data_IF_219285358884
#
_entry.id   IF_219285358884
#
_cell.length_a   1.000
_cell.length_b   1.000
_cell.length_c   1.000
_cell.angle_alpha   90.00
_cell.angle_beta   90.00
_cell.angle_gamma   90.00
#
_symmetry.space_group_name_H-M   'P 1'
#
loop_
_entity.id
_entity.type
_entity.pdbx_description
1 polymer ?
#
# COMPACT_ATOMS: atom_id res chain seq x y z
N UNK A 1 13.80 -1.68 -14.75
CA UNK A 1 13.07 -0.74 -12.84
C UNK A 1 12.01 -0.69 -13.35
N UNK A 2 10.79 -1.19 -13.23
CA UNK A 2 9.35 -0.21 -12.95
C UNK A 2 8.92 1.28 -12.73
N UNK A 3 8.41 2.03 -13.00
CA UNK A 3 8.12 2.83 -11.90
C UNK A 3 6.57 2.54 -11.29
N UNK A 4 6.46 2.21 -10.52
CA UNK A 4 4.89 2.57 -10.39
C UNK A 4 4.12 3.57 -9.26
N UNK A 5 4.06 4.29 -10.30
CA UNK A 5 2.74 5.64 -10.26
C UNK A 5 1.29 5.40 -9.37
N UNK A 6 1.00 5.78 -8.71
CA UNK A 6 -0.07 5.75 -8.08
C UNK A 6 -0.92 7.66 -8.91
N UNK A 7 -1.43 6.99 -9.42
CA UNK A 7 -2.84 8.27 -10.09
C UNK A 7 -3.50 8.47 -9.13
N UNK A 8 -3.56 9.72 -8.68
CA UNK A 8 -4.44 10.24 -7.72
C UNK A 8 -6.28 10.21 -8.62
N UNK A 9 -7.13 9.33 -8.88
CA UNK A 9 -8.46 9.41 -8.85
C UNK A 9 -8.75 10.19 -8.07
N UNK A 10 -9.21 11.93 -8.60
CA UNK A 10 -9.80 12.58 -7.87
C UNK A 10 -11.33 12.07 -7.59
N UNK A 11 -11.24 11.47 -6.37
CA UNK A 11 -12.77 10.76 -6.26
C UNK A 11 -13.34 12.22 -5.46
N UNK A 12 -14.55 12.35 -6.06
CA UNK A 12 -15.22 14.41 -5.40
C UNK A 12 -15.57 13.41 -3.66
N UNK A 13 -15.35 14.11 -2.63
CA UNK A 13 -16.03 13.99 -1.47
C UNK A 13 -17.59 13.37 -1.67
N UNK A 14 -17.36 12.07 -1.55
CA UNK A 14 -18.14 11.21 -1.25
C UNK A 14 -18.67 11.22 0.32
N UNK A 15 -19.42 11.64 0.53
CA UNK A 15 -20.35 11.88 2.73
C UNK A 15 -20.40 10.59 2.72
N UNK A 16 -19.64 9.52 2.76
CA UNK A 16 -20.05 8.48 3.28
C UNK A 16 -18.79 8.06 4.55
N UNK A 17 -18.52 7.96 4.99
CA UNK A 17 -17.83 7.08 6.06
C UNK A 17 -16.11 7.34 5.84
N UNK A 18 -15.24 7.87 6.55
CA UNK A 18 -13.48 8.06 6.22
C UNK A 18 -12.70 6.77 5.86
N UNK A 19 -13.20 6.19 4.80
CA UNK A 19 -12.43 5.30 4.38
C UNK A 19 -11.65 6.07 3.25
N UNK A 20 -10.48 6.35 4.23
CA UNK A 20 -9.40 6.26 3.48
C UNK A 20 -8.91 7.25 1.80
N UNK A 21 -9.45 8.59 2.19
CA UNK A 21 -9.27 10.32 1.30
C UNK A 21 -8.10 10.29 1.86
N UNK A 22 -7.16 9.21 0.55
CA UNK A 22 -5.73 9.63 1.20
C UNK A 22 -5.09 10.33 0.19
N UNK A 23 -3.90 10.78 1.06
CA UNK A 23 -2.90 12.22 0.81
C UNK A 23 -2.43 11.18 -0.87
N UNK A 24 -2.87 11.59 -1.95
CA UNK A 24 -2.33 11.31 -3.34
C UNK A 24 -0.74 10.80 -3.27
N UNK A 25 -0.59 9.86 -2.51
CA UNK A 25 1.14 9.46 -2.69
C UNK A 25 1.25 8.63 -3.48
N UNK A 26 1.96 9.37 -4.25
CA UNK A 26 3.04 8.66 -5.68
C UNK A 26 4.27 8.36 -5.15
N UNK A 27 4.78 6.56 -5.77
CA UNK A 27 5.92 6.37 -4.85
C UNK A 27 6.78 5.67 -5.87
N UNK A 28 8.02 5.19 -6.31
CA UNK A 28 8.43 4.93 -7.16
C UNK A 28 8.72 3.32 -6.17
N UNK A 29 8.32 2.13 -6.69
CA UNK A 29 8.72 0.82 -6.14
C UNK A 29 8.68 -0.23 -6.91
N UNK A 30 9.11 -1.33 -6.70
CA UNK A 30 9.27 -2.55 -7.74
C UNK A 30 7.87 -3.92 -7.54
N UNK A 31 7.68 -4.35 -8.82
CA UNK A 31 7.17 -5.05 -8.83
C UNK A 31 7.99 -6.52 -8.40
N UNK A 32 7.46 -7.51 -7.45
CA UNK A 32 8.07 -8.46 -7.46
C UNK A 32 7.11 -9.43 -8.19
N UNK A 33 6.17 -9.68 -8.51
CA UNK A 33 5.11 -10.47 -9.13
C UNK A 33 4.08 -9.96 -9.65
N UNK A 34 3.38 -11.33 -10.56
CA UNK A 34 1.86 -10.88 -11.17
C UNK A 34 1.16 -11.99 -10.85
N UNK A 35 0.19 -11.82 -9.66
CA UNK A 35 -0.52 -12.58 -8.83
C UNK A 35 -1.98 -13.02 -9.84
N UNK A 36 -2.59 -12.26 -10.52
CA UNK A 36 -3.66 -12.32 -10.94
C UNK A 36 -3.74 -11.50 -12.39
N UNK A 37 -4.60 -12.33 -13.53
CA UNK A 37 -5.03 -11.74 -14.56
C UNK A 37 -6.43 -12.23 -14.83
N UNK A 38 -7.42 -11.45 -14.77
CA UNK A 38 -8.80 -11.93 -15.55
C UNK A 38 -9.09 -12.32 -16.31
N UNK A 39 -8.10 -11.85 -17.88
CA UNK A 39 -8.28 -12.36 -18.93
C UNK A 39 -7.27 -13.74 -19.37
N UNK A 40 -6.77 -13.93 -18.47
CA UNK A 40 -5.97 -15.18 -18.67
C UNK A 40 -4.65 -15.63 -17.91
N UNK A 41 -4.90 -16.79 -17.45
CA UNK A 41 -3.88 -17.61 -16.43
C UNK A 41 -2.47 -17.66 -16.89
N UNK A 42 -2.57 -17.95 -18.70
CA UNK A 42 -1.25 -17.81 -19.18
C UNK A 42 -0.40 -16.29 -18.70
N UNK A 43 -0.86 -14.97 -18.96
CA UNK A 43 -0.17 -13.78 -18.26
C UNK A 43 0.23 -13.85 -17.67
N UNK A 44 -0.54 -14.58 -16.21
CA UNK A 44 0.18 -14.54 -14.87
C UNK A 44 1.51 -15.80 -15.09
N UNK A 45 1.28 -17.05 -16.06
CA UNK A 45 2.53 -17.69 -15.81
C UNK A 45 3.32 -17.16 -16.33
N UNK A 46 3.53 -16.36 -17.23
CA UNK A 46 4.81 -15.79 -18.14
C UNK A 46 4.75 -14.27 -17.49
N UNK A 47 4.17 -14.07 -16.29
CA UNK A 47 4.49 -12.38 -15.66
C UNK A 47 4.11 -11.69 -16.64
N UNK A 48 3.81 -11.38 -17.18
CA UNK A 48 3.53 -10.34 -18.34
C UNK A 48 2.26 -9.22 -17.64
N UNK A 49 3.07 -8.11 -18.07
CA UNK A 49 2.48 -6.91 -16.89
C UNK A 49 1.47 -6.15 -18.14
N UNK A 50 0.29 -6.51 -18.35
CA UNK A 50 -0.85 -6.15 -18.49
C UNK A 50 -1.84 -4.73 -18.11
N UNK A 51 -2.56 -3.94 -18.69
CA UNK A 51 -3.39 -3.26 -17.53
C UNK A 51 -4.59 -4.44 -17.09
N UNK A 52 -4.98 -4.34 -15.98
CA UNK A 52 -5.66 -4.66 -14.95
C UNK A 52 -5.41 -5.71 -14.49
N UNK A 53 -3.90 -6.45 -14.80
CA UNK A 53 -3.44 -7.29 -14.25
C UNK A 53 -3.24 -6.33 -12.39
N UNK A 54 -3.12 -7.73 -11.36
CA UNK A 54 -2.88 -7.74 -9.81
C UNK A 54 -1.50 -8.19 -10.19
N UNK A 55 -0.46 -7.05 -9.36
CA UNK A 55 0.38 -7.38 -9.06
C UNK A 55 1.18 -7.41 -7.76
N UNK A 56 2.29 -7.93 -6.95
CA UNK A 56 2.93 -7.90 -5.94
C UNK A 56 3.93 -6.91 -6.26
N UNK A 57 3.93 -5.68 -5.17
CA UNK A 57 4.82 -4.71 -5.06
C UNK A 57 5.63 -4.62 -3.80
N UNK A 58 6.44 -3.94 -3.68
CA UNK A 58 7.34 -4.17 -2.60
C UNK A 58 6.47 -2.93 -1.65
N UNK A 59 6.72 -2.65 -0.33
CA UNK A 59 6.08 -1.98 0.29
C UNK A 59 6.83 -1.26 0.96
N UNK A 60 8.12 -1.28 1.04
CA UNK A 60 9.03 -0.62 1.75
C UNK A 60 8.70 0.85 1.84
N UNK A 61 8.81 1.70 0.16
CA UNK A 61 8.59 3.04 0.23
C UNK A 61 7.59 4.01 0.66
N UNK A 62 6.33 2.78 1.11
CA UNK A 62 5.16 3.37 1.57
C UNK A 62 5.35 3.36 3.23
N UNK A 63 6.43 2.34 3.82
CA UNK A 63 6.50 2.42 4.99
C UNK A 63 7.09 3.06 5.15
N UNK A 64 8.06 3.48 4.97
CA UNK A 64 9.17 4.38 5.23
C UNK A 64 8.17 5.72 5.33
N UNK A 65 7.54 5.97 4.52
CA UNK A 65 6.63 7.09 4.10
C UNK A 65 5.54 7.17 5.26
N UNK A 66 5.03 5.93 5.64
CA UNK A 66 4.05 5.92 6.52
C UNK A 66 4.56 6.59 8.22
N UNK A 67 5.78 6.03 8.33
CA UNK A 67 6.67 6.30 9.64
C UNK A 67 7.17 7.85 9.31
N UNK A 68 7.51 7.91 8.66
CA UNK A 68 7.80 10.47 8.42
C UNK A 68 6.71 10.50 8.79
N UNK A 69 5.25 10.15 8.27
CA UNK A 69 4.49 11.16 8.37
C UNK A 69 3.51 10.81 9.18
N UNK A 70 3.50 9.70 10.14
CA UNK A 70 2.42 9.80 10.87
C UNK A 70 3.53 9.19 12.30
N UNK A 71 4.46 9.02 12.35
CA UNK A 71 5.42 8.91 13.57
C UNK A 71 5.07 7.05 14.17
N UNK A 72 4.37 6.52 13.11
CA UNK A 72 4.10 5.21 13.68
C UNK A 72 4.83 4.05 12.54
N UNK A 73 5.38 3.07 13.36
CA UNK A 73 6.03 1.94 12.34
C UNK A 73 4.63 0.86 12.01
N UNK A 74 4.71 0.79 10.51
CA UNK A 74 3.57 -0.24 10.39
C UNK A 74 4.26 -1.51 9.87
N UNK A 75 3.40 -2.67 10.32
CA UNK A 75 3.60 -4.09 9.89
C UNK A 75 4.37 -4.30 10.52
N UNK A 76 5.09 -4.00 11.91
CA UNK A 76 5.72 -4.74 12.89
C UNK A 76 4.78 -5.90 13.43
N UNK A 77 5.35 -7.11 13.15
CA UNK A 77 4.52 -7.91 13.78
C UNK A 77 4.95 -7.70 15.29
N UNK A 78 3.26 -7.93 15.98
CA UNK A 78 3.50 -7.73 17.59
C UNK A 78 4.00 -8.92 18.39
N UNK A 79 5.09 -8.99 18.06
CA UNK A 79 6.43 -9.96 18.97
C UNK A 79 5.65 -9.08 20.41
N UNK A 80 5.06 -9.93 21.10
CA UNK A 80 4.93 -9.67 22.44
C UNK A 80 6.02 -9.33 23.15
N UNK A 81 5.78 -8.25 24.29
CA UNK A 81 7.22 -7.78 24.57
C UNK A 81 8.12 -6.91 24.20
N UNK A 82 8.12 -6.04 23.45
CA UNK A 82 9.85 -4.95 23.35
C UNK A 82 8.83 -3.85 23.05
N UNK A 83 8.97 -3.12 24.58
CA UNK A 83 8.54 -1.61 24.65
C UNK A 83 8.61 -0.69 24.34
N UNK A 84 7.86 0.37 24.51
CA UNK A 84 7.94 1.95 24.00
C UNK A 84 8.92 2.34 24.13
N UNK A 85 9.98 1.92 24.20
CA UNK A 85 11.30 2.79 24.45
C UNK A 85 12.05 3.68 23.24
N UNK A 86 12.22 2.45 21.67
CA UNK A 86 12.76 2.78 21.08
C UNK A 86 11.88 4.16 19.84
N UNK A 87 10.54 4.16 20.23
CA UNK A 87 9.61 4.96 20.19
C UNK A 87 9.51 6.88 20.51
N UNK A 88 9.94 6.28 21.73
CA UNK A 88 10.75 7.36 22.69
C UNK A 88 11.73 7.99 22.78
N UNK A 89 13.03 7.77 22.03
CA UNK A 89 14.48 8.04 21.74
C UNK A 89 14.13 8.87 21.06
N UNK A 90 13.25 8.63 19.53
CA UNK A 90 13.22 9.33 18.14
C UNK A 90 12.05 10.63 18.53
N UNK A 91 11.33 10.75 19.06
CA UNK A 91 10.62 11.77 19.89
C UNK A 91 11.31 12.81 20.86
N UNK A 92 12.39 12.14 21.62
CA UNK A 92 13.07 13.22 22.09
C UNK A 92 13.90 13.83 21.18
N UNK A 93 13.99 13.80 20.44
CA UNK A 93 15.24 14.55 18.97
C UNK A 93 14.26 15.18 18.12
N UNK A 94 13.06 15.60 18.10
CA UNK A 94 12.23 16.32 17.16
C UNK A 94 12.07 17.43 17.36
N UNK A 95 11.89 18.66 17.14
CA UNK A 95 11.10 20.06 17.44
C UNK A 95 9.53 19.74 17.65
N UNK A 96 9.34 20.92 18.85
CA UNK A 96 7.83 20.76 19.23
C UNK A 96 6.86 21.15 18.03
N UNK A 97 7.47 21.43 17.44
CA UNK A 97 6.40 21.78 16.46
C UNK A 97 6.05 20.57 15.16
N UNK A 98 7.02 19.57 15.20
CA UNK A 98 6.83 18.50 14.37
C UNK A 98 6.30 17.39 15.64
N UNK A 99 6.48 16.95 16.45
CA UNK A 99 5.35 16.47 17.66
C UNK A 99 4.08 16.89 17.42
N UNK A 100 4.03 18.38 17.65
CA UNK A 100 2.28 18.53 17.57
C UNK A 100 1.56 18.34 16.02
N UNK A 101 2.45 18.85 14.91
CA UNK A 101 2.18 18.12 13.75
C UNK A 101 1.46 16.87 13.65
N UNK A 102 2.64 15.70 13.92
CA UNK A 102 2.31 14.21 14.15
C UNK A 102 1.55 13.90 14.91
N UNK A 103 1.18 14.79 16.27
CA UNK A 103 0.02 14.31 16.63
C UNK A 103 -1.31 14.65 16.34
N UNK A 104 -1.94 15.43 16.12
CA UNK A 104 -2.70 16.29 14.73
C UNK A 104 -2.90 14.79 13.78
N UNK A 105 -1.78 15.06 13.15
CA UNK A 105 -2.47 13.60 12.03
C UNK A 105 -3.00 12.62 12.54
N UNK A 106 -2.09 12.23 13.61
CA UNK A 106 -2.58 10.71 14.38
C UNK A 106 -3.95 10.72 14.78
N UNK A 107 -4.74 12.07 14.93
CA UNK A 107 -5.97 11.85 16.03
C UNK A 107 -7.17 11.16 14.36
N UNK A 108 -6.50 11.32 13.04
CA UNK A 108 -7.26 11.07 11.88
C UNK A 108 -7.00 10.07 11.32
N UNK A 109 -5.92 9.45 11.81
CA UNK A 109 -5.14 8.36 11.60
C UNK A 109 -6.24 6.97 11.40
N UNK A 110 -6.86 6.54 10.47
CA UNK A 110 -7.21 5.14 9.95
C UNK A 110 -6.54 4.21 9.46
N UNK A 111 -6.29 2.63 9.21
CA UNK A 111 -5.70 1.88 9.04
C UNK A 111 -6.31 0.88 9.01
N UNK A 112 -6.83 0.49 7.52
CA UNK A 112 -7.43 -0.69 7.21
C UNK A 112 -6.56 -2.15 7.80
N UNK A 113 -7.19 -2.89 8.85
CA UNK A 113 -6.22 -4.32 8.97
C UNK A 113 -5.71 -5.03 8.02
N UNK A 114 -6.37 -5.14 7.28
CA UNK A 114 -5.93 -6.24 5.98
C UNK A 114 -4.79 -5.39 5.55
N UNK A 115 -4.76 -4.42 5.30
CA UNK A 115 -3.40 -3.38 4.97
C UNK A 115 -2.35 -3.41 5.57
N UNK A 116 -2.87 -3.52 6.84
CA UNK A 116 -1.45 -3.77 8.11
C UNK A 116 -1.02 -4.74 8.10
N UNK A 117 -1.59 -6.32 7.39
CA UNK A 117 -1.30 -7.36 7.66
C UNK A 117 -0.12 -7.75 6.12
N UNK A 118 -0.23 -6.95 5.08
CA UNK A 118 0.18 -6.90 4.07
C UNK A 118 1.66 -5.96 4.33
N UNK A 119 1.35 -4.88 4.78
CA UNK A 119 3.02 -4.21 5.39
C UNK A 119 3.62 -5.20 6.31
N UNK A 120 2.90 -5.87 6.94
CA UNK A 120 3.72 -7.20 7.88
C UNK A 120 4.31 -7.67 7.25
N UNK A 121 3.84 -8.37 6.07
CA UNK A 121 4.51 -9.66 4.84
C UNK A 121 5.34 -8.64 3.88
N UNK A 122 5.48 -7.44 3.90
CA UNK A 122 5.76 -6.38 3.05
C UNK A 122 5.90 -6.14 1.65
N UNK A 123 4.66 -7.01 1.19
CA UNK A 123 4.94 -6.91 -0.11
C UNK A 123 2.65 -6.82 -0.02
N UNK A 124 2.22 -5.41 -0.93
CA UNK A 124 1.44 -4.89 -1.45
C UNK A 124 0.91 -5.30 -2.49
N UNK A 125 -0.60 -5.64 -2.48
CA UNK A 125 -1.19 -5.83 -3.92
C UNK A 125 -1.57 -4.33 -4.69
N UNK A 126 -1.21 -4.86 -5.86
CA UNK A 126 -1.38 -3.36 -6.77
C UNK A 126 -2.09 -3.63 -8.09
N UNK A 127 -2.74 -2.91 -8.69
CA UNK A 127 -3.69 -3.17 -10.31
C UNK A 127 -2.94 -1.94 -11.24
N UNK A 128 -2.39 -2.61 -11.82
CA UNK A 128 -1.92 -2.05 -13.51
C UNK A 128 -2.90 -1.02 -14.28
N UNK A 129 -2.86 0.04 -13.91
CA UNK A 129 -3.42 0.92 -14.94
C UNK A 129 -3.31 1.98 -15.63
N UNK A 130 -1.74 1.81 -16.19
CA UNK A 130 -1.02 2.09 -17.37
C UNK A 130 -1.38 0.67 -18.89
N UNK A 131 -1.25 0.81 -19.69
CA UNK A 131 -0.33 0.14 -20.57
C UNK A 131 1.03 0.00 -20.97
N UNK A 132 1.55 -1.08 -20.25
CA UNK A 132 2.88 -0.93 -20.80
C UNK A 132 3.59 -1.50 -21.47
N UNK A 133 3.23 -2.37 -22.39
CA UNK A 133 3.54 -2.71 -23.64
C UNK A 133 3.33 -1.77 -24.92
N UNK A 134 2.60 -0.39 -24.33
CA UNK A 134 2.26 0.67 -25.32
C UNK A 134 3.52 1.70 -24.79
N UNK A 135 3.17 2.41 -23.52
CA UNK A 135 3.68 3.42 -23.23
C UNK A 135 5.18 3.45 -22.11
N UNK A 136 5.75 1.64 -22.68
CA UNK A 136 6.92 1.30 -21.81
C UNK A 136 7.07 1.89 -20.23
N UNK A 137 6.21 2.06 -19.25
CA UNK A 137 6.16 2.72 -18.15
C UNK A 137 4.75 1.69 -17.85
N UNK A 138 4.42 1.49 -16.20
CA UNK A 138 3.87 0.46 -15.43
C UNK A 138 3.21 1.48 -14.46
N UNK A 139 2.37 1.99 -14.23
CA UNK A 139 2.00 2.55 -13.19
C UNK A 139 0.25 2.38 -12.90
N UNK A 140 0.20 2.04 -11.62
CA UNK A 140 -1.10 1.67 -10.97
C UNK A 140 -1.40 2.21 -9.33
N UNK A 141 -2.13 1.38 -9.02
CA UNK A 141 -2.86 1.98 -7.79
C UNK A 141 -2.94 0.73 -6.54
N UNK A 142 -2.52 0.78 -5.35
CA UNK A 142 -2.67 -0.33 -4.24
C UNK A 142 -4.00 -0.39 -4.34
N UNK A 143 -4.08 -1.23 -3.90
CA UNK A 143 -5.56 -2.03 -3.64
C UNK A 143 -6.21 -2.15 -2.66
N UNK A 144 -7.27 -1.79 -1.87
CA UNK A 144 -7.58 -1.26 -0.62
C UNK A 144 -9.17 -1.51 -0.40
N UNK A 145 -9.43 -1.62 0.86
CA UNK A 145 -10.96 -1.52 1.07
C UNK A 145 -11.39 -2.88 0.56
N UNK A 146 -12.92 -2.86 0.13
CA UNK A 146 -13.93 -4.02 -1.09
C UNK A 146 -12.38 -4.44 -2.17
N UNK A 147 -11.98 -3.63 -2.98
CA UNK A 147 -10.93 -4.61 -4.00
C UNK A 147 -10.04 -5.54 -3.22
N UNK A 148 -9.54 -5.01 -2.25
CA UNK A 148 -8.63 -5.97 -1.83
C UNK A 148 -9.18 -7.17 -1.12
N UNK A 149 -10.10 -7.36 -0.67
CA UNK A 149 -11.09 -8.25 0.19
C UNK A 149 -11.00 -9.27 -1.46
N UNK A 150 -12.01 -9.03 -2.13
CA UNK A 150 -12.65 -9.75 -3.52
C UNK A 150 -11.46 -10.27 -4.49
N UNK A 151 -10.23 -9.87 -4.32
CA UNK A 151 -9.21 -10.39 -4.62
C UNK A 151 -8.53 -11.39 -4.00
N UNK A 152 -8.61 -11.16 -2.59
CA UNK A 152 -7.87 -11.80 -1.72
C UNK A 152 -8.68 -13.27 -1.74
N UNK A 153 -10.14 -12.97 -1.71
CA UNK A 153 -11.24 -14.47 -1.57
C UNK A 153 -10.77 -15.29 -3.19
N UNK A 154 -10.21 -13.57 -4.55
CA UNK A 154 -10.24 -14.84 -5.56
C UNK A 154 -9.07 -15.69 -5.47
N UNK A 155 -8.08 -15.43 -4.90
CA UNK A 155 -6.61 -16.21 -4.65
C UNK A 155 -6.56 -17.67 -3.58
N UNK A 156 -7.60 -17.35 -2.10
CA UNK A 156 -8.08 -18.36 -1.90
C UNK A 156 -8.51 -19.49 -2.27
N UNK A 157 -9.32 -19.20 -3.83
CA UNK A 157 -10.44 -20.17 -3.99
C UNK A 157 -9.48 -20.84 -5.46
N UNK A 158 -8.01 -20.37 -5.80
CA UNK A 158 -8.00 -20.84 -6.94
C UNK A 158 -6.45 -21.98 -6.22
N UNK A 159 -6.24 -21.54 -4.74
CA UNK A 159 -5.42 -22.14 -3.87
C UNK A 159 -6.05 -23.56 -3.67
N UNK A 160 -7.38 -23.81 -3.15
CA UNK A 160 -7.82 -25.30 -3.32
C UNK A 160 -8.56 -25.70 -4.58
#
# INVERSE_FOLDING_TARGET
MYLFRQKSVRTQPCNVLPTFCWTVLTRKTRILDVVYNASNNELVRTKTLVKNSIVQIDATPFRAWYEQHYGVKVGSKKSAKKAPEEATEEKKTASGHVIRKIAERQKTRTLDPALDDAFASGRLLACIASRPGQSGRCDGYILEGKELEFYLKAFKKRKA
#
